data_IF_005448911431
#
_entry.id   IF_005448911431
#
_cell.length_a   1.000
_cell.length_b   1.000
_cell.length_c   1.000
_cell.angle_alpha   90.00
_cell.angle_beta   90.00
_cell.angle_gamma   90.00
#
_symmetry.space_group_name_H-M   'P 1'
#
loop_
_entity.id
_entity.type
_entity.pdbx_description
1 polymer ?
#
# COMPACT_ATOMS: atom_id res chain seq x y z
N UNK A 1 12.44 -1.39 -8.97
CA UNK A 1 11.10 -0.67 -8.74
C UNK A 1 11.56 0.74 -8.30
N UNK A 2 12.21 0.75 -6.95
CA UNK A 2 12.72 2.12 -6.54
C UNK A 2 13.46 3.01 -7.23
N UNK A 3 14.30 2.69 -8.76
CA UNK A 3 15.03 3.39 -9.59
C UNK A 3 13.69 3.87 -10.89
N UNK A 4 12.52 3.28 -10.59
CA UNK A 4 11.42 4.16 -11.45
C UNK A 4 11.03 5.16 -11.00
N UNK A 5 10.77 5.21 -9.82
CA UNK A 5 10.42 6.46 -8.94
C UNK A 5 11.40 7.85 -8.85
N UNK A 6 12.24 6.99 -8.67
CA UNK A 6 14.30 7.76 -8.52
C UNK A 6 13.99 9.02 -10.02
N UNK A 7 14.16 8.28 -11.25
CA UNK A 7 13.76 8.56 -12.69
C UNK A 7 12.46 9.37 -12.66
N UNK A 8 11.66 9.74 -12.03
CA UNK A 8 10.30 10.76 -11.69
C UNK A 8 10.83 12.19 -11.49
N UNK A 9 10.35 13.44 -11.71
CA UNK A 9 10.50 14.34 -11.72
C UNK A 9 10.03 14.73 -10.68
N UNK A 10 10.15 16.00 -9.39
CA UNK A 10 10.46 16.14 -8.31
C UNK A 10 8.71 16.83 -8.57
N UNK A 11 7.98 17.17 -9.57
CA UNK A 11 6.80 17.39 -8.86
C UNK A 11 5.77 16.76 -9.44
N UNK A 12 5.92 15.70 -10.12
CA UNK A 12 5.53 14.48 -9.96
C UNK A 12 5.50 13.74 -8.57
N UNK A 13 6.81 13.34 -8.38
CA UNK A 13 6.73 12.97 -6.87
C UNK A 13 5.83 13.93 -5.49
N UNK A 14 5.96 15.17 -5.77
CA UNK A 14 4.77 15.95 -4.34
C UNK A 14 3.33 14.88 -5.19
N UNK A 15 3.39 15.32 -6.40
CA UNK A 15 1.34 15.22 -6.31
C UNK A 15 1.12 13.65 -6.03
N UNK A 16 1.92 12.79 -6.19
CA UNK A 16 2.04 11.60 -5.67
C UNK A 16 1.59 11.51 -4.17
N UNK A 17 2.65 12.45 -3.29
CA UNK A 17 2.57 12.33 -1.85
C UNK A 17 1.03 13.08 -1.80
N UNK A 18 1.05 14.54 -2.22
CA UNK A 18 -0.18 15.09 -2.14
C UNK A 18 -1.66 14.35 -2.54
N UNK A 19 -1.66 13.32 -3.07
CA UNK A 19 -2.82 12.40 -3.26
C UNK A 19 -2.60 11.46 -2.25
N UNK A 20 -1.29 10.84 -2.11
CA UNK A 20 -1.65 9.46 -1.54
C UNK A 20 -0.60 9.06 -0.28
N UNK A 21 -0.12 9.83 0.72
CA UNK A 21 0.35 10.19 1.31
C UNK A 21 2.01 9.18 0.74
N UNK A 22 2.27 8.77 2.29
CA UNK A 22 3.01 7.65 2.31
C UNK A 22 3.27 6.63 1.51
N UNK A 23 2.11 6.12 0.84
CA UNK A 23 1.67 4.81 -0.09
C UNK A 23 3.40 4.89 -1.13
N UNK A 24 3.63 6.09 -1.52
CA UNK A 24 4.74 5.85 -2.46
C UNK A 24 6.08 5.57 -1.87
N UNK A 25 6.41 5.38 -0.09
CA UNK A 25 7.20 4.43 0.31
C UNK A 25 7.54 2.88 0.41
N UNK A 26 5.88 2.83 0.20
CA UNK A 26 5.83 0.81 -0.01
C UNK A 26 6.58 0.48 -1.02
N UNK A 27 7.26 1.54 -2.70
CA UNK A 27 7.93 1.20 -4.07
C UNK A 27 9.64 1.40 -3.28
N UNK A 28 9.75 1.68 -2.04
CA UNK A 28 11.16 1.80 -1.65
C UNK A 28 11.45 0.14 -0.81
N UNK A 29 10.08 -0.36 -0.60
CA UNK A 29 10.45 -1.27 0.04
C UNK A 29 11.28 -2.50 -0.29
N UNK A 30 12.34 -3.28 0.39
CA UNK A 30 13.36 -4.35 -0.43
C UNK A 30 12.08 -4.96 -0.05
N UNK A 31 11.62 -5.89 -1.36
CA UNK A 31 11.14 -7.62 -1.65
C UNK A 31 12.47 -8.15 -1.38
N UNK A 32 12.39 -9.00 -0.66
CA UNK A 32 13.31 -10.70 -0.31
C UNK A 32 13.50 -10.95 -2.12
N UNK A 33 14.11 -11.50 -2.67
CA UNK A 33 13.78 -12.48 -4.21
C UNK A 33 12.82 -13.55 -3.42
N UNK A 34 13.79 -14.39 -2.84
CA UNK A 34 13.47 -15.88 -2.52
C UNK A 34 12.13 -15.53 -1.77
N UNK A 35 11.79 -14.98 -0.80
CA UNK A 35 10.41 -14.78 -0.20
C UNK A 35 9.43 -14.38 -1.62
N UNK A 36 9.54 -13.66 -2.36
CA UNK A 36 8.87 -13.28 -3.82
C UNK A 36 8.56 -15.08 -4.69
N UNK A 37 9.56 -15.72 -4.74
CA UNK A 37 9.56 -16.60 -5.64
C UNK A 37 9.13 -17.96 -5.15
N UNK A 38 8.93 -17.90 -3.70
CA UNK A 38 8.23 -18.98 -2.91
C UNK A 38 6.67 -18.34 -3.17
N UNK A 39 6.38 -17.21 -2.74
CA UNK A 39 4.88 -16.24 -2.93
C UNK A 39 4.88 -16.94 -4.42
N UNK A 40 5.16 -16.63 -5.54
CA UNK A 40 4.64 -17.23 -6.59
C UNK A 40 3.89 -18.29 -6.78
N UNK A 41 4.53 -19.14 -5.75
CA UNK A 41 3.99 -20.47 -6.18
C UNK A 41 2.30 -20.72 -5.38
N UNK A 42 1.88 -19.51 -4.91
CA UNK A 42 0.60 -19.14 -4.17
C UNK A 42 -0.54 -18.51 -5.42
N UNK A 43 -0.02 -18.13 -6.26
CA UNK A 43 -0.31 -17.01 -7.62
C UNK A 43 -1.59 -17.69 -7.89
N UNK A 44 -2.63 -17.50 -8.07
CA UNK A 44 -4.11 -17.53 -7.91
C UNK A 44 -4.44 -17.20 -9.40
N UNK A 45 -4.16 -17.59 -10.87
CA UNK A 45 -4.76 -17.03 -12.20
C UNK A 45 -6.55 -17.02 -12.34
N UNK A 46 -7.34 -17.37 -11.03
CA UNK A 46 -8.91 -16.99 -11.61
C UNK A 46 -8.83 -15.67 -10.68
N UNK A 47 -7.97 -15.38 -9.57
CA UNK A 47 -8.84 -14.33 -8.85
C UNK A 47 -7.38 -13.16 -9.15
N UNK A 48 -6.36 -13.23 -10.00
CA UNK A 48 -5.40 -12.66 -9.83
C UNK A 48 -4.68 -12.11 -8.54
N UNK A 49 -4.26 -12.91 -7.84
CA UNK A 49 -4.08 -12.56 -6.12
C UNK A 49 -3.41 -13.65 -6.10
N UNK A 50 -2.50 -13.66 -4.92
CA UNK A 50 -1.83 -14.61 -4.13
C UNK A 50 -3.07 -15.04 -3.60
N UNK A 51 -3.59 -16.78 -2.97
CA UNK A 51 -4.22 -17.60 -2.23
C UNK A 51 -3.48 -18.14 -1.58
N UNK A 52 -3.77 -18.03 -0.07
CA UNK A 52 -3.15 -18.93 0.91
C UNK A 52 -4.36 -19.74 2.04
N UNK A 53 -4.61 -20.78 1.72
CA UNK A 53 -5.83 -21.74 2.38
C UNK A 53 -6.06 -21.27 3.94
N UNK A 54 -5.03 -21.11 4.44
CA UNK A 54 -5.03 -21.16 5.89
C UNK A 54 -4.43 -20.35 6.65
N UNK A 55 -4.18 -19.43 5.94
CA UNK A 55 -2.78 -18.31 6.84
C UNK A 55 -3.75 -17.10 6.32
N UNK A 56 -3.98 -16.29 7.64
CA UNK A 56 -4.73 -15.06 7.17
C UNK A 56 -3.51 -14.24 6.83
N UNK A 57 -3.41 -13.24 5.57
CA UNK A 57 -2.50 -13.07 5.29
C UNK A 57 -2.94 -11.30 5.43
N UNK A 58 -3.81 -11.33 5.73
CA UNK A 58 -4.27 -9.08 5.99
C UNK A 58 -3.38 -8.94 7.46
N UNK A 59 -2.40 -7.90 7.00
CA UNK A 59 -1.36 -7.49 7.52
C UNK A 59 -2.61 -7.16 8.76
N UNK A 60 -2.38 -6.97 10.03
CA UNK A 60 -2.76 -5.95 11.72
C UNK A 60 -2.80 -4.63 11.35
N UNK A 61 -3.84 -4.00 11.90
CA UNK A 61 -3.95 -2.64 12.01
C UNK A 61 -2.35 -1.65 12.44
N UNK A 62 -2.03 -2.33 13.31
CA UNK A 62 -0.32 -2.30 13.78
C UNK A 62 0.61 -2.29 12.63
N UNK A 63 0.89 -3.63 11.77
CA UNK A 63 1.82 -4.07 10.74
C UNK A 63 1.65 -3.44 9.66
N UNK A 64 0.07 -2.63 9.44
CA UNK A 64 0.04 -1.87 8.38
C UNK A 64 0.29 -0.19 8.69
N UNK A 65 0.15 0.06 10.19
CA UNK A 65 1.07 1.31 10.59
C UNK A 65 2.20 1.59 10.21
N UNK A 66 3.14 0.43 10.82
CA UNK A 66 4.20 0.39 10.26
C UNK A 66 4.87 0.54 8.91
N UNK A 67 4.09 -0.17 8.29
CA UNK A 67 4.55 -0.38 6.66
C UNK A 67 4.35 1.07 5.76
N UNK A 68 3.37 1.95 6.42
CA UNK A 68 2.75 3.10 5.36
C UNK A 68 3.52 3.69 6.46
N UNK A 69 4.59 3.79 7.41
CA UNK A 69 5.37 4.67 8.01
C UNK A 69 3.95 6.10 8.52
N UNK A 70 2.79 5.73 8.96
CA UNK A 70 2.01 6.65 9.44
C UNK A 70 1.98 6.47 10.90
N UNK A 71 2.36 7.04 11.51
CA UNK A 71 2.19 7.45 12.71
C UNK A 71 0.89 7.58 13.58
N UNK A 72 0.48 6.21 14.10
CA UNK A 72 -0.81 6.34 14.05
C UNK A 72 -1.81 7.12 13.11
N UNK A 73 -2.84 6.25 12.29
CA UNK A 73 -3.65 6.17 11.62
C UNK A 73 -4.95 6.68 12.66
N UNK A 74 -4.89 8.20 12.28
CA UNK A 74 -6.37 8.48 13.29
C UNK A 74 -7.33 7.77 12.85
N UNK A 75 -7.91 6.33 13.31
CA UNK A 75 -8.90 5.38 12.56
C UNK A 75 -9.84 6.27 12.21
N UNK A 76 -10.13 7.51 13.28
CA UNK A 76 -11.60 8.19 12.85
C UNK A 76 -11.07 9.02 11.16
N UNK A 77 -10.19 9.33 10.93
CA UNK A 77 -9.92 10.01 9.75
C UNK A 77 -10.32 9.00 8.74
N UNK A 78 -9.27 8.03 8.10
CA UNK A 78 -9.10 7.38 7.16
C UNK A 78 -10.96 6.38 6.50
N UNK A 79 -11.79 6.40 7.07
CA UNK A 79 -12.87 5.84 7.03
C UNK A 79 -13.98 7.33 6.50
N UNK A 80 -13.78 8.68 6.75
CA UNK A 80 -14.47 9.83 6.64
C UNK A 80 -14.57 9.27 5.26
N UNK A 81 -15.49 9.32 4.79
CA UNK A 81 -16.14 9.79 3.19
C UNK A 81 -16.23 10.86 3.36
N UNK A 82 -15.89 12.24 2.74
CA UNK A 82 -16.61 13.53 2.21
C UNK A 82 -18.03 13.45 2.77
N UNK A 83 -18.41 13.59 3.62
CA UNK A 83 -19.75 13.67 3.34
C UNK A 83 -20.55 14.96 2.54
N UNK A 84 -20.40 14.57 1.45
CA UNK A 84 -21.01 15.41 -0.09
C UNK A 84 -22.58 15.65 0.65
N UNK A 85 -22.85 16.57 1.36
CA UNK A 85 -24.14 17.40 2.17
C UNK A 85 -24.50 18.40 1.01
N UNK A 86 -24.99 17.91 -0.22
CA UNK A 86 -25.57 18.32 -1.30
C UNK A 86 -26.76 18.37 -0.33
N UNK A 87 -26.51 20.29 -0.59
CA UNK A 87 -27.42 21.45 0.00
C UNK A 87 -28.81 21.06 -0.97
N UNK A 88 -29.87 21.23 -0.32
CA UNK A 88 -30.88 21.22 -1.07
C UNK A 88 -30.66 22.19 -2.73
#
# INVERSE_FOLDING_TARGET
MKEILDQRDDETKQLFYCHYGDLPYLLYIKVDEHLFQALAQYWNTTYSCFTFRKIDLVPTVEEYTTLLLCPKIQADKAYSRPSTSQFF
#
